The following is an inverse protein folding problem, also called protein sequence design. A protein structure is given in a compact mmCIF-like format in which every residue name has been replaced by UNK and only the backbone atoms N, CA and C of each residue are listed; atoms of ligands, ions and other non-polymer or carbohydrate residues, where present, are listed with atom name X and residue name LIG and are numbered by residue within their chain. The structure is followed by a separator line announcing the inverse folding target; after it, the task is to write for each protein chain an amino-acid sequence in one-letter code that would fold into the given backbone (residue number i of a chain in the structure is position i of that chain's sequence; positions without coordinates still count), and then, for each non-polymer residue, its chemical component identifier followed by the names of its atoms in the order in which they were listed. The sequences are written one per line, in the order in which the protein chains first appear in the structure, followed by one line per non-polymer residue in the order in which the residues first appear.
data_IF_772559326706
#
_entry.id   IF_772559326706
#
_cell.length_a   1.000
_cell.length_b   1.000
_cell.length_c   1.000
_cell.angle_alpha   90.00
_cell.angle_beta   90.00
_cell.angle_gamma   90.00
#
_symmetry.space_group_name_H-M   'P 1'
#
loop_
_entity.id
_entity.type
_entity.pdbx_description
1 polymer ?
#
# COMPACT_ATOMS: atom_id res chain seq x y z
N UNK A 1 13.77 -8.84 -6.23
CA UNK A 1 12.82 -8.87 -7.61
C UNK A 1 11.43 -8.16 -7.27
N UNK A 2 11.30 -6.90 -7.88
CA UNK A 2 10.23 -5.89 -7.59
C UNK A 2 8.30 -6.81 -7.85
N UNK A 3 8.80 -7.89 -7.99
CA UNK A 3 7.22 -8.29 -8.63
C UNK A 3 6.44 -9.45 -6.97
N UNK A 4 7.07 -9.37 -6.01
CA UNK A 4 5.93 -9.65 -4.50
C UNK A 4 5.76 -8.58 -4.09
N UNK A 5 4.44 -8.48 -3.45
CA UNK A 5 3.24 -8.95 -3.84
C UNK A 5 2.88 -8.39 -5.64
N UNK A 6 1.96 -10.09 -5.97
CA UNK A 6 1.50 -9.47 -7.59
C UNK A 6 0.75 -8.10 -7.61
N UNK A 7 0.61 -7.37 -8.59
CA UNK A 7 -0.14 -6.52 -8.88
C UNK A 7 -1.97 -7.00 -8.80
N UNK A 8 -1.95 -7.87 -9.59
CA UNK A 8 -3.64 -8.96 -9.61
C UNK A 8 -4.21 -9.31 -8.52
N UNK A 9 -2.73 -9.86 -7.48
CA UNK A 9 -3.46 -10.33 -6.64
C UNK A 9 -3.82 -8.98 -5.41
N UNK A 10 -2.85 -7.92 -5.68
CA UNK A 10 -3.16 -6.77 -4.35
C UNK A 10 -4.57 -5.54 -4.89
N UNK A 11 -5.05 -5.94 -6.23
CA UNK A 11 -6.17 -5.08 -6.49
C UNK A 11 -7.19 -5.81 -6.39
N UNK A 12 -7.35 -7.47 -6.51
CA UNK A 12 -8.34 -8.28 -6.19
C UNK A 12 -8.18 -8.60 -4.59
N UNK A 13 -7.24 -8.00 -3.68
CA UNK A 13 -7.34 -7.65 -2.07
C UNK A 13 -8.23 -5.99 -1.60
N UNK A 14 -7.64 -5.23 -2.40
CA UNK A 14 -8.23 -4.21 -2.78
C UNK A 14 -9.54 -3.71 -2.62
N UNK A 15 -10.19 -4.35 -3.85
CA UNK A 15 -11.52 -4.85 -4.09
C UNK A 15 -12.32 -5.46 -3.66
N UNK A 16 -13.70 -5.44 -3.57
CA UNK A 16 -14.37 -6.43 -3.65
C UNK A 16 -15.04 -7.12 -4.31
N UNK A 17 -15.59 -8.34 -4.21
CA UNK A 17 -16.17 -9.50 -5.36
C UNK A 17 -17.45 -8.64 -6.25
N UNK A 18 -18.04 -7.72 -4.96
CA UNK A 18 -19.53 -6.70 -5.47
C UNK A 18 -18.36 -5.39 -6.03
N UNK A 19 -17.30 -4.91 -6.04
CA UNK A 19 -16.58 -3.91 -6.46
C UNK A 19 -15.32 -3.83 -6.53
N UNK A 20 -14.82 -4.83 -7.94
CA UNK A 20 -13.34 -4.57 -8.15
C UNK A 20 -12.96 -3.39 -7.73
N UNK A 21 -11.41 -3.13 -7.40
CA UNK A 21 -10.54 -2.24 -7.42
C UNK A 21 -9.90 -2.04 -8.91
N UNK A 22 -9.74 -0.92 -9.01
CA UNK A 22 -8.84 -0.64 -10.71
C UNK A 22 -7.42 -0.76 -10.50
N UNK A 23 -6.31 -0.90 -11.52
CA UNK A 23 -4.99 -0.53 -11.20
C UNK A 23 -4.71 0.26 -10.92
N UNK A 24 -5.48 1.48 -11.23
CA UNK A 24 -5.40 2.89 -11.03
C UNK A 24 -5.56 3.16 -9.73
N UNK A 25 -6.56 2.65 -9.01
CA UNK A 25 -7.04 2.87 -7.46
C UNK A 25 -6.16 2.76 -6.99
N UNK A 26 -5.55 0.85 -7.08
CA UNK A 26 -4.70 0.74 -6.79
C UNK A 26 -3.31 1.83 -6.38
N UNK A 27 -3.05 2.12 -7.49
CA UNK A 27 -1.65 3.06 -7.72
C UNK A 27 -2.24 4.73 -6.46
N UNK A 28 -3.39 4.76 -6.80
CA UNK A 28 -3.47 6.01 -5.67
C UNK A 28 -3.43 5.47 -4.07
N UNK A 29 -4.20 4.39 -4.13
CA UNK A 29 -3.72 4.35 -2.53
C UNK A 29 -2.92 3.73 -1.77
N UNK A 30 -2.03 2.99 -2.63
CA UNK A 30 -0.58 2.75 -2.09
C UNK A 30 0.45 4.18 -2.42
N UNK A 31 0.53 4.71 -2.90
CA UNK A 31 0.87 6.43 -3.11
C UNK A 31 0.48 6.97 -1.89
N UNK A 32 -0.98 7.09 -1.57
CA UNK A 32 -1.03 8.00 -0.57
C UNK A 32 -0.98 7.63 1.07
N UNK A 33 -0.72 5.83 1.03
CA UNK A 33 -0.39 5.09 1.86
C UNK A 33 1.02 5.10 2.41
N UNK A 34 1.98 5.30 1.31
CA UNK A 34 3.28 5.59 1.37
C UNK A 34 3.71 6.95 2.09
N UNK A 35 3.06 7.60 1.24
CA UNK A 35 2.67 9.55 1.73
C UNK A 35 2.41 9.20 2.98
N UNK A 36 1.80 8.81 3.98
CA UNK A 36 1.61 8.57 5.38
C UNK A 36 2.07 7.86 6.05
N UNK A 37 3.40 7.09 5.67
CA UNK A 37 4.26 6.37 6.54
C UNK A 37 5.14 7.43 6.44
N UNK A 38 5.81 7.44 5.28
CA UNK A 38 6.61 9.26 5.32
C UNK A 38 6.56 9.96 6.09
N UNK A 39 5.80 10.40 6.00
CA UNK A 39 5.26 11.45 7.35
C UNK A 39 5.13 11.55 8.69
N UNK A 40 5.08 10.06 8.94
CA UNK A 40 4.81 9.26 10.27
C UNK A 40 6.42 9.37 10.71
N UNK A 41 7.22 8.81 9.99
CA UNK A 41 8.59 8.87 10.07
C UNK A 41 9.40 9.78 10.58
N UNK A 42 9.20 10.54 9.60
CA UNK A 42 9.35 12.29 9.61
C UNK A 42 9.44 12.75 11.65
N UNK A 43 7.90 12.61 11.42
CA UNK A 43 7.64 13.00 12.70
C UNK A 43 7.99 12.39 13.97
N UNK A 44 8.49 11.22 13.27
CA UNK A 44 9.50 10.19 14.71
C UNK A 44 10.95 10.44 14.68
N UNK A 45 11.24 11.35 13.77
CA UNK A 45 12.81 11.54 13.63
C UNK A 45 13.67 10.63 12.48
N UNK A 46 12.92 9.34 12.39
CA UNK A 46 13.25 7.80 11.49
C UNK A 46 13.27 8.34 10.12
N UNK A 47 14.40 8.21 9.68
CA UNK A 47 15.14 8.58 8.33
C UNK A 47 14.95 7.62 7.13
N UNK A 48 14.84 6.68 7.53
CA UNK A 48 14.74 5.30 7.08
C UNK A 48 14.56 3.57 7.79
N UNK A 49 13.40 3.46 7.45
CA UNK A 49 12.93 2.44 7.85
C UNK A 49 13.64 1.07 7.97
N UNK A 50 13.15 0.35 8.77
CA UNK A 50 13.99 -1.02 9.59
C UNK A 50 14.15 -2.01 8.10
N UNK A 51 15.34 -2.22 8.02
CA UNK A 51 15.50 -3.19 6.85
C UNK A 51 15.48 -3.07 5.48
N UNK A 52 15.92 -1.47 5.35
CA UNK A 52 15.94 -0.68 4.41
C UNK A 52 14.36 -0.89 3.19
N UNK A 53 13.52 -1.17 3.95
CA UNK A 53 11.94 -1.40 3.09
C UNK A 53 11.85 0.01 2.56
N UNK A 54 11.40 0.17 1.61
CA UNK A 54 10.84 0.78 0.71
C UNK A 54 9.52 1.40 1.40
N UNK A 55 8.59 2.57 1.90
CA UNK A 55 7.34 2.83 2.28
C UNK A 55 6.29 1.78 0.99
N UNK A 56 6.79 2.24 0.13
CA UNK A 56 5.59 1.49 -0.60
C UNK A 56 5.51 -0.34 -1.17
N UNK A 57 6.29 -0.55 -0.58
CA UNK A 57 6.68 -1.82 -0.32
C UNK A 57 5.98 -2.45 0.80
N UNK A 58 5.69 -1.51 1.77
CA UNK A 58 5.40 -1.87 3.47
C UNK A 58 3.58 -1.46 2.85
N UNK A 59 3.34 -0.51 1.71
CA UNK A 59 1.97 -0.14 1.90
C UNK A 59 1.19 -1.62 0.80
N UNK A 60 2.15 -2.13 0.15
CA UNK A 60 1.49 -3.11 -0.77
C UNK A 60 1.57 -4.51 0.44
N UNK A 61 2.54 -4.47 0.90
CA UNK A 61 2.00 -6.02 2.15
C UNK A 61 0.86 -5.11 3.42
N UNK A 62 0.67 -3.96 3.35
CA UNK A 62 -0.79 -3.88 4.49
C UNK A 62 -2.19 -4.56 3.68
N UNK A 63 -1.89 -4.02 2.17
CA UNK A 63 -2.88 -4.62 1.18
C UNK A 63 -3.16 -6.08 1.40
N UNK A 64 -2.08 -6.67 1.03
CA UNK A 64 -1.69 -8.25 1.11
C UNK A 64 -2.80 -8.76 2.46
N UNK A 65 -1.86 -8.41 3.64
CA UNK A 65 -2.62 -8.37 5.10
C UNK A 65 -3.78 -8.06 4.97
N UNK A 66 -4.88 -7.56 3.92
CA UNK A 66 -6.04 -7.27 4.37
C UNK A 66 -6.15 -5.84 5.70
N UNK A 67 -5.02 -5.45 6.36
CA UNK A 67 -5.11 -4.36 7.04
C UNK A 67 -5.28 -2.58 6.65
N UNK A 68 -5.11 -2.74 4.93
CA UNK A 68 -5.70 -1.66 4.35
C UNK A 68 -6.60 -1.57 3.62
N UNK A 69 -7.64 -0.81 4.30
CA UNK A 69 -8.92 -0.94 3.12
C UNK A 69 -9.33 0.61 2.29
N UNK A 70 -9.88 0.47 0.81
CA UNK A 70 -10.21 1.76 -0.11
C UNK A 70 -11.86 1.47 0.72
N UNK A 71 -12.01 3.57 1.00
CA UNK A 71 -13.37 3.52 0.98
C UNK A 71 -13.61 4.47 -0.23
N UNK A 72 -14.99 4.53 -0.79
CA UNK A 72 -15.06 5.81 -1.97
C UNK A 72 -15.97 6.66 -0.83
N UNK A 73 -15.76 7.74 -0.79
CA UNK A 73 -16.56 8.77 -0.25
C UNK A 73 -17.62 9.18 -1.70
#
# INVERSE_FOLDING_TARGET
MINQPSVDSLVEKLGSKEHPASRYALCVVVAKRARQIIDQEQNQGIRELPGNVKEIALACQEIENGTLHMTKD
#
